data_IF_762931570766
#
_entry.id   IF_762931570766
#
_cell.length_a   1.000
_cell.length_b   1.000
_cell.length_c   1.000
_cell.angle_alpha   90.00
_cell.angle_beta   90.00
_cell.angle_gamma   90.00
#
_symmetry.space_group_name_H-M   'P 1'
#
loop_
_entity.id
_entity.type
_entity.pdbx_description
1 polymer ?
#
# COMPACT_ATOMS: atom_id res chain seq x y z
N UNK A 1 11.40 8.47 -16.95
CA UNK A 1 11.92 8.07 -16.97
C UNK A 1 11.87 7.46 -15.18
N UNK A 2 11.50 6.87 -14.81
CA UNK A 2 11.76 6.31 -13.01
C UNK A 2 13.19 6.27 -12.68
N UNK A 3 13.29 7.51 -11.64
CA UNK A 3 14.90 6.90 -11.02
C UNK A 3 14.94 5.47 -10.70
N UNK A 4 16.10 5.14 -11.37
CA UNK A 4 16.33 3.62 -10.85
C UNK A 4 16.62 2.99 -9.26
N UNK A 5 17.29 4.44 -8.75
CA UNK A 5 17.18 4.64 -6.93
C UNK A 5 16.28 4.32 -6.86
N UNK A 6 15.10 4.00 -7.35
CA UNK A 6 13.70 4.25 -6.51
C UNK A 6 12.74 2.73 -6.82
N UNK A 7 13.70 2.01 -7.58
CA UNK A 7 13.44 0.01 -7.52
C UNK A 7 14.02 -0.70 -6.19
N UNK A 8 12.78 -0.13 -5.18
CA UNK A 8 13.49 -0.92 -4.55
C UNK A 8 13.44 -0.13 -2.93
N UNK A 9 12.73 1.03 -2.70
CA UNK A 9 12.66 1.90 -1.68
C UNK A 9 11.37 2.03 -0.83
N UNK A 10 10.42 1.10 -1.86
CA UNK A 10 9.04 0.79 -1.26
C UNK A 10 9.00 -0.83 -0.59
N UNK A 11 9.84 -0.61 0.62
CA UNK A 11 9.42 -2.49 0.83
C UNK A 11 8.05 -2.04 1.72
N UNK A 12 7.41 -3.21 1.35
CA UNK A 12 6.04 -3.28 2.34
C UNK A 12 6.93 -4.07 3.65
N UNK A 13 6.68 -3.41 4.17
CA UNK A 13 7.51 -4.06 6.31
C UNK A 13 5.90 -5.02 6.83
N UNK A 14 6.33 -5.54 7.57
CA UNK A 14 5.02 -6.29 8.43
C UNK A 14 3.95 -5.15 9.07
N UNK A 15 2.86 -5.53 8.90
CA UNK A 15 2.46 -4.71 10.07
C UNK A 15 2.76 -4.61 11.20
N UNK A 16 3.20 -5.29 12.18
CA UNK A 16 3.96 -5.73 13.20
C UNK A 16 5.19 -4.60 13.51
N UNK A 17 6.23 -4.82 12.43
CA UNK A 17 7.40 -4.14 12.31
C UNK A 17 6.92 -2.49 12.43
N UNK A 18 6.30 -2.04 11.40
CA UNK A 18 5.29 -0.64 10.96
C UNK A 18 4.69 -0.28 12.70
N UNK A 19 4.33 -0.92 13.26
CA UNK A 19 3.43 -0.56 14.32
C UNK A 19 4.57 -0.31 15.44
N UNK A 20 5.35 -0.95 15.65
CA UNK A 20 6.51 -1.29 16.73
C UNK A 20 7.50 0.28 16.53
N UNK A 21 7.73 0.39 15.64
CA UNK A 21 8.85 1.50 15.26
C UNK A 21 8.13 2.92 15.62
N UNK A 22 6.79 3.19 14.94
CA UNK A 22 5.88 4.00 14.97
C UNK A 22 5.79 4.60 16.86
N UNK A 23 5.21 3.17 17.15
CA UNK A 23 4.95 3.41 18.73
C UNK A 23 6.20 3.63 19.70
N UNK A 24 6.57 3.25 19.53
CA UNK A 24 8.23 3.11 20.01
C UNK A 24 9.00 5.07 19.62
N UNK A 25 8.66 5.62 18.75
CA UNK A 25 9.26 6.69 18.69
C UNK A 25 9.21 7.95 19.40
N UNK A 26 9.52 8.44 19.64
CA UNK A 26 10.41 9.68 21.17
C UNK A 26 9.49 10.98 20.10
N UNK A 27 8.55 11.68 21.16
CA UNK A 27 8.09 12.90 21.15
C UNK A 27 9.50 13.80 21.05
N UNK A 28 9.31 14.83 20.50
CA UNK A 28 10.21 16.16 20.67
C UNK A 28 10.38 16.50 22.14
N UNK A 29 9.69 16.54 23.17
CA UNK A 29 9.69 16.80 24.04
C UNK A 29 10.62 15.40 25.17
N UNK A 30 10.81 14.47 24.49
CA UNK A 30 11.92 13.35 24.95
C UNK A 30 10.57 12.05 25.54
N UNK A 31 9.43 12.29 25.59
CA UNK A 31 8.67 11.05 25.91
C UNK A 31 8.67 10.03 25.31
N UNK A 32 9.26 8.89 25.73
CA UNK A 32 9.18 7.63 25.28
C UNK A 32 8.04 6.34 25.24
N UNK A 33 7.25 6.71 27.12
CA UNK A 33 6.37 6.27 27.35
C UNK A 33 5.70 6.59 26.78
N UNK A 34 4.70 4.67 26.22
CA UNK A 34 3.68 4.41 25.21
C UNK A 34 2.48 4.55 26.33
N UNK A 35 2.34 4.79 27.56
CA UNK A 35 1.36 5.03 28.30
C UNK A 35 0.92 6.69 28.53
N UNK A 36 1.87 7.28 27.86
CA UNK A 36 1.81 8.73 27.49
C UNK A 36 1.58 9.16 26.61
N UNK A 37 1.01 7.85 25.86
CA UNK A 37 0.92 8.57 23.92
C UNK A 37 -0.92 8.01 24.03
N UNK A 38 -1.49 8.91 23.26
CA UNK A 38 -2.88 8.64 22.72
C UNK A 38 -2.82 8.30 21.19
N UNK A 39 -2.75 6.73 21.43
CA UNK A 39 -2.71 6.36 19.47
C UNK A 39 -4.14 6.41 19.06
N UNK A 40 -4.58 7.01 18.07
CA UNK A 40 -5.33 6.69 17.07
C UNK A 40 -5.32 5.58 15.69
N UNK A 41 -5.26 5.18 15.68
CA UNK A 41 -4.98 3.47 14.57
C UNK A 41 -5.84 3.74 13.70
N UNK A 42 -5.80 3.98 12.22
CA UNK A 42 -7.03 3.79 11.36
C UNK A 42 -6.38 2.50 10.15
N UNK A 43 -7.13 2.17 9.46
CA UNK A 43 -6.56 0.90 8.27
C UNK A 43 -7.80 1.23 7.20
N UNK A 44 -7.44 1.09 5.90
CA UNK A 44 -8.31 0.78 4.56
C UNK A 44 -7.58 0.01 3.41
N UNK A 45 -7.96 -0.98 3.07
CA UNK A 45 -7.65 -2.27 2.30
C UNK A 45 -5.75 -2.19 3.00
N UNK A 46 -5.09 -2.21 2.42
CA UNK A 46 -3.52 -1.93 2.63
C UNK A 46 -2.66 -1.23 3.35
N UNK A 47 -2.92 -0.15 3.48
CA UNK A 47 -3.25 1.12 4.27
C UNK A 47 -3.25 1.27 5.41
N UNK A 48 -2.59 1.84 6.30
CA UNK A 48 -2.36 2.16 8.14
C UNK A 48 -1.85 2.97 8.01
N UNK A 49 -2.79 4.12 9.03
CA UNK A 49 -2.31 5.43 9.39
C UNK A 49 -2.46 5.46 10.63
N UNK A 50 -1.52 5.64 11.32
CA UNK A 50 -1.50 6.01 12.89
C UNK A 50 -0.80 7.45 13.20
N UNK A 51 -2.01 7.96 13.85
CA UNK A 51 -1.70 9.44 14.65
C UNK A 51 -1.44 9.04 16.53
N UNK A 52 -0.58 9.91 16.41
CA UNK A 52 -0.22 9.74 17.90
C UNK A 52 -0.05 11.51 18.16
N UNK A 53 -0.74 11.40 19.84
CA UNK A 53 -1.02 12.28 20.55
C UNK A 53 -0.13 12.27 21.80
N UNK A 54 0.86 12.86 21.78
CA UNK A 54 1.58 13.09 23.39
C UNK A 54 0.66 13.70 24.36
N UNK A 55 0.69 12.88 25.77
CA UNK A 55 -0.24 13.72 26.71
C UNK A 55 0.72 14.63 27.31
N UNK A 56 1.80 14.66 27.41
CA UNK A 56 2.88 15.91 27.70
C UNK A 56 3.21 17.02 26.98
N UNK A 57 3.80 16.87 25.99
CA UNK A 57 3.86 17.83 25.10
C UNK A 57 2.96 18.36 24.78
N UNK A 58 1.53 17.82 24.36
CA UNK A 58 0.06 17.89 23.06
C UNK A 58 0.51 17.65 21.86
N UNK A 59 2.24 17.39 21.36
CA UNK A 59 2.34 16.99 19.75
C UNK A 59 1.85 16.31 19.16
N UNK A 60 1.22 16.37 17.69
CA UNK A 60 0.46 15.18 17.29
C UNK A 60 1.38 14.73 16.02
N UNK A 61 1.90 13.56 15.67
CA UNK A 61 2.49 13.14 15.10
C UNK A 61 2.03 11.91 14.25
N UNK A 62 2.05 11.67 12.84
CA UNK A 62 1.16 11.16 11.74
C UNK A 62 2.30 10.51 11.00
N UNK A 63 1.75 9.11 10.96
CA UNK A 63 2.34 8.66 10.41
C UNK A 63 1.38 7.58 9.18
N UNK A 64 1.97 7.10 8.03
CA UNK A 64 1.30 6.15 7.27
C UNK A 64 2.56 5.15 6.40
N UNK A 65 1.93 3.94 5.70
CA UNK A 65 2.99 3.19 5.27
C UNK A 65 2.79 3.34 3.88
N UNK A 66 1.95 4.08 3.57
CA UNK A 66 2.05 4.27 1.79
C UNK A 66 2.42 6.26 1.71
N UNK A 67 3.05 6.63 0.78
CA UNK A 67 3.06 7.84 0.37
C UNK A 67 1.72 8.46 0.00
N UNK A 68 2.16 9.76 -0.12
CA UNK A 68 0.40 10.49 -0.63
C UNK A 68 0.07 10.38 -1.92
N UNK A 69 0.74 9.56 -2.99
CA UNK A 69 0.50 9.42 -4.16
C UNK A 69 0.83 8.03 -4.37
N UNK A 70 1.00 7.14 -3.52
CA UNK A 70 0.60 5.62 -3.71
C UNK A 70 -0.28 4.86 -3.08
N UNK A 71 -1.40 4.15 -3.05
CA UNK A 71 -2.11 3.50 -2.66
C UNK A 71 -1.96 2.03 -3.12
N UNK A 72 -1.12 1.41 -1.92
CA UNK A 72 -1.25 0.15 -2.45
C UNK A 72 -2.12 -1.24 -2.78
N UNK A 73 -2.95 -1.01 -2.13
CA UNK A 73 -4.77 -1.58 -2.46
C UNK A 73 -4.84 -1.56 -3.84
N UNK A 74 -4.64 -0.62 -4.27
CA UNK A 74 -5.08 -0.41 -6.19
C UNK A 74 -3.67 -0.65 -6.79
N UNK A 75 -2.66 -0.64 -6.77
CA UNK A 75 -1.37 -1.27 -6.81
C UNK A 75 -1.14 -2.85 -7.20
N UNK A 76 -1.85 -3.46 -6.01
CA UNK A 76 -1.45 -4.85 -5.79
C UNK A 76 -2.74 -5.56 -6.59
N UNK A 77 -3.64 -4.96 -6.88
CA UNK A 77 -5.09 -4.98 -6.77
C UNK A 77 -4.80 -5.55 -9.14
N UNK A 78 -4.01 -4.12 -9.22
CA UNK A 78 -3.35 -4.17 -10.61
C UNK A 78 -2.60 -5.62 -10.80
N UNK A 79 -1.60 -5.89 -9.94
CA UNK A 79 -0.55 -6.66 -10.29
C UNK A 79 -1.28 -7.93 -9.97
N UNK A 80 -2.05 -8.55 -9.16
CA UNK A 80 -2.82 -9.55 -9.24
C UNK A 80 -3.92 -9.86 -10.63
N UNK A 81 -4.33 -9.03 -11.26
CA UNK A 81 -4.80 -8.58 -12.42
C UNK A 81 -4.16 -9.37 -13.27
N UNK A 82 -3.13 -8.55 -13.48
CA UNK A 82 -2.25 -9.52 -14.63
C UNK A 82 -1.61 -10.80 -14.39
N UNK A 83 -1.36 -10.73 -13.06
CA UNK A 83 -0.97 -12.02 -12.91
C UNK A 83 -1.55 -13.30 -12.78
N UNK A 84 -2.92 -13.15 -12.75
CA UNK A 84 -4.36 -13.98 -12.84
C UNK A 84 -4.37 -14.66 -11.58
N UNK A 85 -4.08 -13.29 -10.28
CA UNK A 85 -3.84 -14.24 -8.70
C UNK A 85 -5.45 -14.11 -8.35
N UNK A 86 -6.06 -14.53 -8.03
CA UNK A 86 -7.35 -14.19 -7.18
C UNK A 86 -7.10 -13.89 -5.96
N UNK A 87 -7.95 -12.76 -5.46
CA UNK A 87 -8.22 -12.34 -3.95
C UNK A 87 -7.69 -13.13 -2.73
N UNK A 88 -8.02 -14.47 -2.57
CA UNK A 88 -7.32 -15.05 -1.63
C UNK A 88 -5.69 -15.45 -1.86
N UNK A 89 -5.52 -16.22 -3.03
CA UNK A 89 -4.00 -16.22 -3.04
C UNK A 89 -2.91 -14.75 -2.47
N UNK A 90 -3.39 -13.67 -3.20
CA UNK A 90 -3.22 -12.70 -3.11
C UNK A 90 -3.00 -12.58 -1.56
N UNK A 91 -3.94 -12.61 -0.82
CA UNK A 91 -4.50 -12.25 0.41
C UNK A 91 -3.01 -13.34 1.25
N UNK A 92 -3.11 -14.20 1.10
CA UNK A 92 -2.58 -15.83 1.64
C UNK A 92 -0.58 -15.45 1.15
N UNK A 93 -0.54 -14.59 0.14
CA UNK A 93 0.46 -14.34 -0.30
C UNK A 93 1.45 -13.13 0.91
N UNK A 94 -0.20 -11.82 1.18
CA UNK A 94 0.17 -10.65 2.11
C UNK A 94 0.74 -10.97 3.20
N UNK A 95 -0.08 -12.41 3.98
CA UNK A 95 -0.24 -12.96 4.99
C UNK A 95 1.35 -13.57 5.20
N UNK A 96 1.84 -14.13 4.59
CA UNK A 96 3.25 -14.77 4.37
C UNK A 96 4.14 -13.68 4.29
N UNK A 97 4.10 -12.45 4.37
CA UNK A 97 5.08 -11.76 4.39
C UNK A 97 4.48 -10.24 5.53
N UNK A 98 3.53 -11.25 6.80
CA UNK A 98 3.03 -10.45 7.82
C UNK A 98 2.20 -9.35 7.77
N UNK A 99 1.61 -9.05 6.92
CA UNK A 99 1.21 -8.25 6.71
C UNK A 99 -0.28 -8.46 6.51
N UNK A 100 -1.01 -8.40 7.95
CA UNK A 100 -2.22 -8.60 8.56
C UNK A 100 -3.41 -8.21 8.17
N UNK A 101 -3.55 -6.68 7.83
CA UNK A 101 -4.09 -6.11 7.16
C UNK A 101 -4.65 -6.14 5.79
N UNK A 102 -5.77 -6.82 5.47
CA UNK A 102 -5.88 -6.98 4.39
C UNK A 102 -7.34 -6.36 3.37
N UNK A 103 -7.28 -6.27 2.47
CA UNK A 103 -8.39 -5.68 1.21
C UNK A 103 -9.32 -7.00 1.63
N UNK A 104 -10.97 -6.50 1.44
CA UNK A 104 -12.04 -7.10 1.24
C UNK A 104 -11.89 -7.17 -0.12
N UNK A 105 -12.75 -8.39 -0.53
CA UNK A 105 -13.19 -9.13 -2.08
C UNK A 105 -13.72 -7.76 -2.70
N UNK A 106 -14.71 -7.02 -2.11
CA UNK A 106 -15.10 -6.13 -2.56
C UNK A 106 -14.29 -5.18 -3.05
N UNK A 107 -13.50 -4.47 -2.30
CA UNK A 107 -12.41 -3.30 -2.18
C UNK A 107 -11.57 -3.97 -3.25
N UNK A 108 -11.18 -5.15 -3.33
CA UNK A 108 -10.23 -5.58 -4.53
C UNK A 108 -10.70 -5.76 -5.77
N UNK A 109 -12.14 -6.00 -6.33
CA UNK A 109 -12.22 -6.36 -7.73
C UNK A 109 -13.11 -4.88 -7.73
N UNK A 110 -13.59 -3.65 -6.78
CA UNK A 110 -13.70 -2.74 -7.77
C UNK A 110 -12.07 -1.99 -8.05
N UNK A 111 -11.43 -2.51 -7.57
CA UNK A 111 -9.89 -1.75 -8.14
C UNK A 111 -9.53 -2.82 -9.47
N UNK A 112 -9.81 -3.85 -9.20
CA UNK A 112 -9.40 -5.29 -10.61
C UNK A 112 -10.31 -4.12 -11.82
N UNK A 113 -11.60 -4.14 -11.64
CA UNK A 113 -12.14 -3.76 -12.43
C UNK A 113 -12.38 -2.54 -12.74
N UNK A 114 -11.61 -1.70 -12.40
CA UNK A 114 -11.53 -0.35 -12.25
C UNK A 114 -10.05 -0.25 -13.61
N UNK A 115 -9.67 -1.02 -13.35
CA UNK A 115 -7.91 -0.98 -14.16
C UNK A 115 -8.28 -1.75 -15.63
N UNK A 116 -9.36 -3.18 -15.38
CA UNK A 116 -9.15 -3.71 -16.52
C UNK A 116 -9.68 -3.51 -17.86
N UNK A 117 -10.84 -2.34 -17.79
CA UNK A 117 -10.83 -0.99 -18.97
C UNK A 117 -9.75 -0.44 -19.81
N UNK A 118 -8.83 0.03 -18.79
CA UNK A 118 -7.67 0.30 -19.14
C UNK A 118 -6.43 0.11 -19.74
N UNK A 119 -6.83 -0.95 -18.71
CA UNK A 119 -5.55 -2.63 -19.46
C UNK A 119 -5.88 -3.31 -21.20
N UNK A 120 -7.42 -3.48 -20.94
CA UNK A 120 -7.74 -3.45 -22.21
C UNK A 120 -7.53 -2.59 -23.67
N UNK A 121 -7.88 -1.60 -22.94
CA UNK A 121 -7.77 -0.40 -23.96
C UNK A 121 -6.75 0.06 -24.37
N UNK A 122 -5.18 -0.24 -23.81
CA UNK A 122 -3.95 -0.49 -24.04
C UNK A 122 -3.90 -1.08 -24.40
N UNK A 123 -4.07 -2.77 -24.54
CA UNK A 123 -3.68 -3.67 -24.81
C UNK A 123 -4.20 -3.86 -26.42
N UNK A 124 -5.44 -3.26 -26.74
CA UNK A 124 -5.89 -3.43 -27.68
C UNK A 124 -5.28 -2.24 -28.80
N UNK A 125 -4.75 -1.09 -28.45
CA UNK A 125 -4.35 -0.44 -29.35
C UNK A 125 -2.39 -0.96 -28.92
N UNK A 126 -2.17 -1.68 -28.63
CA UNK A 126 -0.74 -1.74 -28.85
C UNK A 126 -0.51 -3.37 -29.70
N UNK A 127 -1.31 -3.94 -29.67
CA UNK A 127 -1.72 -5.18 -30.41
C UNK A 127 -1.97 -4.45 -32.02
N UNK A 128 -3.20 -3.57 -32.34
CA UNK A 128 -3.12 -2.70 -33.45
C UNK A 128 -1.77 -2.08 -34.03
N UNK A 129 -0.83 -1.38 -32.73
CA UNK A 129 0.50 -0.99 -33.41
C UNK A 129 1.49 -1.86 -34.14
N UNK A 130 1.37 -2.64 -32.85
CA UNK A 130 2.10 -3.87 -33.72
C UNK A 130 2.04 -4.60 -34.93
N UNK A 131 0.70 -4.60 -35.18
CA UNK A 131 -0.09 -5.18 -36.69
C UNK A 131 0.42 -4.43 -37.71
N UNK A 132 0.22 -3.43 -37.26
CA UNK A 132 1.23 -1.96 -38.39
C UNK A 132 2.30 -2.28 -38.59
N UNK A 133 3.33 -2.42 -38.00
CA UNK A 133 4.60 -2.13 -37.86
C UNK A 133 5.07 -3.53 -38.38
N UNK A 134 4.22 -4.90 -38.61
CA UNK A 134 4.68 -6.00 -39.46
C UNK A 134 4.37 -6.16 -40.63
N UNK A 135 3.25 -5.07 -40.91
CA UNK A 135 3.06 -5.23 -42.75
C UNK A 135 4.01 -3.88 -43.81
N UNK A 136 4.88 -3.22 -42.64
CA UNK A 136 5.96 -2.66 -43.46
C UNK A 136 7.59 -3.23 -43.56
#
# INVERSE_FOLDING_TARGET
>A
MMNEEKLGSSIICSTESFLSLILTQQCSCGNNDILQKKCKISSGGLSVNVVIKCKKCKEILSFQNESPDTNYTKAFAAATLCGGLNCQEFQNSMLILGIIKLPSKSIYHKYQKSMSKDIKHTASENAKKALYLSID
#
